data_IF_287256149223
#
_entry.id   IF_287256149223
#
_cell.length_a   1.000
_cell.length_b   1.000
_cell.length_c   1.000
_cell.angle_alpha   90.00
_cell.angle_beta   90.00
_cell.angle_gamma   90.00
#
_symmetry.space_group_name_H-M   'P 1'
#
loop_
_entity.id
_entity.type
_entity.pdbx_description
1 polymer ?
#
# COMPACT_ATOMS: atom_id res chain seq x y z
N UNK A 1 -1.54 -34.66 -14.21
CA UNK A 1 -2.73 -33.69 -14.74
C UNK A 1 -3.12 -32.97 -14.38
N UNK A 2 -2.57 -31.85 -15.12
CA UNK A 2 -2.90 -30.46 -14.00
C UNK A 2 -4.53 -30.06 -14.28
N UNK A 3 -4.52 -30.33 -12.67
CA UNK A 3 -5.84 -29.91 -12.53
C UNK A 3 -5.63 -28.03 -12.25
N UNK A 4 -6.76 -27.83 -13.89
CA UNK A 4 -7.19 -26.37 -13.63
C UNK A 4 -8.48 -26.16 -12.48
N UNK A 5 -8.20 -25.61 -11.37
CA UNK A 5 -9.23 -25.47 -10.53
C UNK A 5 -9.50 -23.87 -11.32
N UNK A 6 -11.03 -24.28 -11.02
CA UNK A 6 -11.62 -23.10 -11.48
C UNK A 6 -12.89 -22.33 -10.84
N UNK A 7 -12.49 -21.01 -10.95
CA UNK A 7 -13.16 -20.16 -9.78
C UNK A 7 -14.68 -20.29 -9.53
N UNK A 8 -15.26 -20.22 -8.60
CA UNK A 8 -16.48 -20.12 -8.70
C UNK A 8 -17.44 -18.17 -9.07
N UNK A 9 -18.37 -18.14 -9.64
CA UNK A 9 -18.76 -17.11 -10.13
C UNK A 9 -19.57 -16.32 -9.18
N UNK A 10 -18.95 -14.64 -8.93
CA UNK A 10 -19.57 -14.31 -8.01
C UNK A 10 -20.88 -13.12 -8.25
N UNK A 11 -21.69 -13.79 -8.32
CA UNK A 11 -23.09 -13.40 -9.00
C UNK A 11 -23.99 -12.18 -8.89
N UNK A 12 -24.62 -11.38 -9.53
CA UNK A 12 -25.68 -10.50 -9.26
C UNK A 12 -26.47 -10.49 -7.36
N UNK A 13 -27.01 -11.69 -6.84
CA UNK A 13 -27.60 -12.05 -6.27
C UNK A 13 -26.53 -12.06 -5.18
N UNK A 14 -25.24 -12.39 -4.76
CA UNK A 14 -24.31 -12.15 -4.30
C UNK A 14 -23.55 -10.67 -3.80
N UNK A 15 -23.87 -10.05 -4.98
CA UNK A 15 -23.69 -8.56 -4.22
C UNK A 15 -24.10 -7.89 -3.17
N UNK A 16 -25.58 -8.36 -3.08
CA UNK A 16 -26.69 -8.09 -2.04
C UNK A 16 -26.05 -8.83 -0.47
N UNK A 17 -25.80 -9.74 -0.38
CA UNK A 17 -25.43 -11.23 0.47
C UNK A 17 -23.87 -11.29 0.48
N UNK A 18 -23.29 -11.47 -0.10
CA UNK A 18 -21.75 -11.36 0.23
C UNK A 18 -20.91 -10.25 0.68
N UNK A 19 -20.21 -10.56 1.68
CA UNK A 19 -18.77 -8.96 1.94
C UNK A 19 -17.74 -10.08 1.12
N UNK A 20 -17.14 -9.13 0.55
CA UNK A 20 -15.62 -9.17 -0.23
C UNK A 20 -15.06 -9.04 0.74
N UNK A 21 -13.90 -9.46 1.21
CA UNK A 21 -13.14 -9.27 1.73
C UNK A 21 -11.45 -9.05 1.01
N UNK A 22 -10.94 -8.09 0.91
CA UNK A 22 -9.26 -8.09 0.87
C UNK A 22 -8.12 -7.73 1.73
N UNK A 23 -7.35 -8.02 1.56
CA UNK A 23 -6.57 -8.52 2.11
C UNK A 23 -5.44 -7.03 3.10
N UNK A 24 -4.68 -7.19 4.22
CA UNK A 24 -4.46 -5.84 4.92
C UNK A 24 -3.12 -5.37 4.32
N UNK A 25 -3.57 -4.17 3.12
CA UNK A 25 -2.52 -3.96 2.42
C UNK A 25 -2.36 -2.55 2.65
N UNK A 26 -2.92 -1.66 3.05
CA UNK A 26 -2.52 -0.26 2.44
C UNK A 26 -3.44 0.34 3.94
N UNK A 27 -2.42 0.68 5.56
CA UNK A 27 -3.55 0.21 6.51
C UNK A 27 -3.92 1.69 6.73
N UNK A 28 -3.13 2.61 6.19
CA UNK A 28 -3.88 3.86 6.03
C UNK A 28 -4.78 4.09 5.45
N UNK A 29 -5.26 3.48 4.43
CA UNK A 29 -6.51 4.09 3.17
C UNK A 29 -7.49 2.58 3.31
N UNK A 30 -7.47 1.97 3.96
CA UNK A 30 -8.25 0.72 3.75
C UNK A 30 -9.94 1.08 4.56
N UNK A 31 -9.96 1.74 5.48
CA UNK A 31 -11.06 2.47 5.51
C UNK A 31 -12.03 3.25 4.79
N UNK A 32 -11.06 4.01 4.70
CA UNK A 32 -11.93 5.30 3.26
C UNK A 32 -11.89 4.34 2.23
N UNK A 33 -11.32 3.23 1.64
CA UNK A 33 -11.26 2.35 0.15
C UNK A 33 -12.60 1.62 0.38
N UNK A 34 -12.89 1.19 2.02
CA UNK A 34 -14.11 0.15 2.20
C UNK A 34 -15.38 1.04 1.87
N UNK A 35 -15.39 2.71 2.72
CA UNK A 35 -16.62 3.53 2.12
C UNK A 35 -16.48 3.63 0.72
N UNK A 36 -15.46 3.80 0.02
CA UNK A 36 -15.76 3.85 -1.63
C UNK A 36 -16.63 2.66 -2.11
N UNK A 37 -15.49 1.57 -1.94
CA UNK A 37 -16.69 0.39 -1.56
C UNK A 37 -17.86 -0.02 -1.80
N UNK A 38 -18.45 0.26 -0.65
CA UNK A 38 -19.65 1.02 0.06
C UNK A 38 -20.61 1.96 -0.98
N UNK A 39 -19.80 2.96 -1.54
CA UNK A 39 -20.54 4.22 -2.51
C UNK A 39 -20.97 3.79 -3.55
N UNK A 40 -19.77 2.15 -4.42
CA UNK A 40 -20.25 1.97 -5.35
C UNK A 40 -21.00 0.54 -5.29
N UNK A 41 -21.84 0.33 -3.84
CA UNK A 41 -22.60 -0.77 -3.92
C UNK A 41 -22.33 -2.06 -3.32
N UNK A 42 -20.80 -2.26 -2.88
CA UNK A 42 -20.36 -3.67 -2.60
C UNK A 42 -20.19 -2.98 -1.04
N UNK A 43 -20.21 -5.03 -0.17
CA UNK A 43 -19.63 -4.55 1.35
C UNK A 43 -18.50 -4.93 1.06
N UNK A 44 -17.00 -4.08 1.37
CA UNK A 44 -16.11 -4.68 1.56
C UNK A 44 -15.75 -4.54 2.92
N UNK A 45 -14.41 -6.02 3.50
CA UNK A 45 -14.13 -5.42 4.59
C UNK A 45 -12.82 -5.89 4.37
N UNK A 46 -11.68 -5.83 5.30
CA UNK A 46 -10.60 -6.19 5.38
C UNK A 46 -10.31 -7.34 5.92
N UNK A 47 -9.55 -8.18 5.52
CA UNK A 47 -9.20 -9.79 6.29
C UNK A 47 -8.43 -9.73 7.53
N UNK A 48 -9.16 -9.67 8.45
CA UNK A 48 -8.46 -8.99 9.89
C UNK A 48 -7.15 -9.65 10.13
N UNK A 49 -6.38 -9.27 10.78
CA UNK A 49 -4.93 -9.82 11.27
C UNK A 49 -5.01 -11.01 11.87
N UNK A 50 -4.43 -12.32 11.69
CA UNK A 50 -4.38 -13.47 12.54
C UNK A 50 -3.19 -13.44 13.67
N UNK A 51 -3.41 -13.95 14.43
CA UNK A 51 -2.24 -13.98 15.96
C UNK A 51 -1.45 -14.91 15.03
N UNK A 52 -1.53 -15.99 14.83
CA UNK A 52 -0.83 -17.12 13.90
C UNK A 52 -1.12 -17.72 12.62
N UNK A 53 -0.18 -17.57 11.73
CA UNK A 53 -0.53 -18.26 10.48
C UNK A 53 -0.56 -19.46 10.63
N UNK A 54 -1.91 -20.39 10.20
CA UNK A 54 -1.96 -21.52 10.16
C UNK A 54 -1.03 -22.38 9.66
N UNK A 55 0.07 -22.94 10.14
CA UNK A 55 0.88 -23.98 9.22
C UNK A 55 0.53 -24.73 7.81
N UNK A 56 -0.75 -25.60 8.57
CA UNK A 56 -1.20 -26.02 7.21
C UNK A 56 -1.16 -24.85 5.92
N UNK A 57 -2.09 -24.03 6.16
CA UNK A 57 -2.47 -22.99 5.50
C UNK A 57 -1.19 -22.74 4.68
N UNK A 58 -0.10 -22.33 5.27
CA UNK A 58 1.67 -21.72 4.95
C UNK A 58 1.96 -22.76 3.72
N UNK A 59 1.79 -24.20 4.29
CA UNK A 59 2.23 -25.55 3.31
C UNK A 59 1.43 -25.75 1.92
N UNK A 60 0.60 -24.47 2.18
CA UNK A 60 -0.48 -24.82 0.87
C UNK A 60 0.29 -24.14 -0.10
N UNK A 61 1.03 -22.66 -0.01
CA UNK A 61 1.57 -21.95 -0.45
C UNK A 61 3.29 -22.74 -0.99
N UNK A 62 4.06 -22.59 -2.07
CA UNK A 62 5.33 -23.03 -2.62
C UNK A 62 6.28 -22.49 -1.33
N UNK A 63 7.36 -22.93 -1.09
CA UNK A 63 7.87 -22.10 -0.14
C UNK A 63 8.80 -21.53 -1.00
N UNK A 64 9.01 -20.93 -3.05
CA UNK A 64 9.27 -20.34 -3.73
C UNK A 64 9.18 -18.96 -3.39
N UNK A 65 7.73 -18.77 -3.58
CA UNK A 65 7.21 -17.68 -3.41
C UNK A 65 7.49 -16.76 -2.37
N UNK A 66 7.37 -15.22 -2.76
CA UNK A 66 8.16 -14.37 -1.30
C UNK A 66 7.20 -14.33 -0.22
N UNK A 67 7.36 -13.93 1.08
CA UNK A 67 7.10 -13.86 2.07
C UNK A 67 5.50 -13.23 2.28
N UNK A 68 5.73 -11.77 1.38
CA UNK A 68 4.38 -11.20 0.72
C UNK A 68 3.31 -12.32 0.78
N UNK A 69 3.61 -13.51 -0.52
CA UNK A 69 2.25 -13.99 -1.05
C UNK A 69 2.43 -14.97 0.38
N UNK A 70 3.28 -15.74 1.11
CA UNK A 70 2.96 -16.35 2.40
C UNK A 70 2.02 -15.73 3.39
N UNK A 71 2.19 -14.49 3.98
CA UNK A 71 1.62 -13.61 4.83
C UNK A 71 0.26 -13.36 4.05
N UNK A 72 0.31 -12.90 2.88
CA UNK A 72 -1.36 -12.75 2.56
C UNK A 72 -1.85 -13.73 2.29
N UNK A 73 -1.96 -14.84 1.71
CA UNK A 73 -2.84 -16.20 1.02
C UNK A 73 -2.80 -16.66 2.38
N UNK A 74 -1.33 -16.78 3.45
CA UNK A 74 -2.01 -17.38 4.81
C UNK A 74 -2.74 -16.90 5.82
N UNK A 75 -2.91 -15.81 5.91
CA UNK A 75 -3.15 -14.99 6.82
C UNK A 75 -5.15 -14.75 6.40
N UNK A 76 -5.33 -15.22 5.08
CA UNK A 76 -6.78 -15.22 4.27
C UNK A 76 -7.03 -16.23 4.23
N UNK A 77 -6.32 -17.95 3.84
CA UNK A 77 -7.08 -18.98 4.01
C UNK A 77 -7.14 -19.39 5.76
N UNK A 78 -6.25 -18.25 6.79
CA UNK A 78 -6.26 -18.83 8.20
C UNK A 78 -7.43 -18.13 8.40
N UNK A 79 -7.74 -17.14 8.00
CA UNK A 79 -9.46 -16.49 8.36
C UNK A 79 -10.41 -17.41 7.79
N UNK A 80 -10.34 -17.96 6.31
CA UNK A 80 -11.39 -18.60 5.69
C UNK A 80 -11.81 -20.35 7.09
N UNK A 81 -10.47 -20.14 7.68
CA UNK A 81 -10.48 -21.74 8.67
C UNK A 81 -11.24 -21.22 9.86
N UNK A 82 -11.48 -20.20 10.17
CA UNK A 82 -11.99 -19.75 11.51
C UNK A 82 -13.40 -20.59 11.63
N UNK A 83 -14.09 -20.79 12.57
CA UNK A 83 -15.02 -21.56 12.45
C UNK A 83 -16.61 -20.54 12.39
N UNK A 84 -16.13 -19.26 13.12
CA UNK A 84 -16.80 -18.15 12.53
C UNK A 84 -16.87 -17.34 11.75
N UNK A 85 -16.38 -17.59 10.69
CA UNK A 85 -16.11 -17.51 9.47
C UNK A 85 -17.64 -17.83 8.54
N UNK A 86 -18.36 -17.31 7.93
CA UNK A 86 -19.61 -17.26 7.44
C UNK A 86 -19.36 -17.80 5.50
N UNK A 87 -18.54 -18.67 5.02
CA UNK A 87 -18.53 -19.14 4.17
C UNK A 87 -18.82 -19.10 3.19
N UNK A 88 -20.15 -19.22 3.33
CA UNK A 88 -21.39 -18.97 2.10
C UNK A 88 -21.40 -17.83 1.59
N UNK A 89 -21.07 -16.33 2.71
CA UNK A 89 -21.61 -15.47 2.05
C UNK A 89 -20.35 -14.17 2.30
N UNK A 90 -19.54 -14.74 2.06
CA UNK A 90 -18.16 -14.20 1.80
C UNK A 90 -17.32 -14.24 0.31
N UNK A 91 -16.16 -13.40 -0.39
CA UNK A 91 -15.91 -13.79 -1.41
C UNK A 91 -14.29 -13.08 -0.88
N UNK A 92 -13.25 -13.01 -1.99
CA UNK A 92 -11.77 -12.50 -1.85
C UNK A 92 -11.87 -11.37 -2.80
N UNK A 93 -10.72 -10.84 -2.55
CA UNK A 93 -10.46 -9.02 -3.93
C UNK A 93 -8.87 -9.61 -3.51
N UNK A 94 -8.46 -9.54 -4.88
CA UNK A 94 -6.81 -10.06 -4.80
C UNK A 94 -6.66 -8.37 -5.88
N UNK A 95 -6.20 -7.29 -5.24
CA UNK A 95 -5.25 -6.40 -5.91
C UNK A 95 -4.34 -6.51 -6.83
N UNK A 96 -4.96 -7.32 -8.45
CA UNK A 96 -4.13 -7.55 -9.17
C UNK A 96 -4.05 -6.18 -10.07
N UNK A 97 -2.59 -5.92 -9.27
CA UNK A 97 -1.70 -4.24 -9.79
C UNK A 97 -0.74 -4.63 -11.08
N UNK A 98 -1.20 -6.04 -11.74
CA UNK A 98 0.40 -6.44 -12.85
C UNK A 98 1.31 -6.50 -12.68
N UNK A 99 2.05 -6.90 -14.02
CA UNK A 99 3.61 -7.17 -13.31
C UNK A 99 4.43 -8.42 -13.41
N UNK A 100 5.56 -8.34 -14.08
CA UNK A 100 6.53 -9.63 -13.99
C UNK A 100 6.32 -10.31 -13.16
N UNK A 101 6.51 -10.30 -11.78
CA UNK A 101 6.43 -10.97 -10.60
C UNK A 101 5.58 -11.84 -10.43
N UNK A 102 6.17 -12.60 -8.96
CA UNK A 102 5.15 -13.83 -8.71
C UNK A 102 3.34 -13.72 -8.09
N UNK A 103 3.31 -11.71 -8.02
CA UNK A 103 2.34 -11.33 -7.60
C UNK A 103 1.24 -11.76 -8.36
N UNK A 104 1.65 -11.79 -9.59
CA UNK A 104 0.40 -12.31 -11.04
C UNK A 104 -0.37 -13.09 -11.03
N UNK A 105 0.69 -13.94 -10.26
CA UNK A 105 0.02 -15.59 -9.98
C UNK A 105 -1.13 -15.47 -8.69
N UNK A 106 -1.00 -14.69 -7.52
CA UNK A 106 -1.62 -14.33 -6.38
C UNK A 106 -3.22 -14.89 -6.76
N UNK A 107 -3.95 -14.09 -7.79
CA UNK A 107 -5.61 -14.88 -8.06
C UNK A 107 -5.50 -16.48 -8.06
N UNK A 108 -4.45 -16.35 -8.85
CA UNK A 108 -5.29 -18.30 -9.28
C UNK A 108 -4.41 -18.88 -8.16
N UNK A 109 -3.49 -18.74 -7.54
CA UNK A 109 -2.63 -19.35 -6.00
C UNK A 109 -4.08 -19.60 -4.98
N UNK A 110 -4.93 -18.18 -4.78
CA UNK A 110 -5.94 -18.23 -3.36
C UNK A 110 -7.00 -19.16 -4.15
N UNK A 111 -7.28 -19.20 -5.48
CA UNK A 111 -8.05 -19.99 -5.67
C UNK A 111 -8.08 -21.42 -5.53
N UNK A 112 -6.68 -21.64 -5.73
CA UNK A 112 -6.15 -23.67 -6.09
C UNK A 112 -5.99 -23.67 -4.60
N UNK A 113 -5.43 -23.01 -3.64
CA UNK A 113 -5.44 -23.17 -2.21
C UNK A 113 -7.29 -23.59 -1.43
N UNK A 114 -7.72 -22.34 -2.01
CA UNK A 114 -9.49 -22.68 -1.33
C UNK A 114 -10.01 -23.82 -1.81
N UNK A 115 -9.70 -24.37 -3.15
CA UNK A 115 -10.12 -25.54 -3.67
C UNK A 115 -9.33 -26.71 -2.70
N UNK A 116 -8.20 -26.89 -2.37
CA UNK A 116 -7.53 -27.77 -1.59
C UNK A 116 -8.13 -28.10 -0.46
N UNK A 117 -8.44 -26.76 0.22
CA UNK A 117 -8.88 -26.63 1.70
C UNK A 117 -10.88 -27.06 1.75
N UNK A 118 -11.18 -27.22 0.48
CA UNK A 118 -12.69 -27.97 0.31
C UNK A 118 -13.44 -26.53 0.07
N UNK A 119 -13.00 -25.26 0.08
CA UNK A 119 -13.88 -24.01 0.49
C UNK A 119 -13.62 -23.42 -1.20
N UNK A 120 -13.41 -24.41 -2.36
CA UNK A 120 -13.71 -23.59 -3.48
C UNK A 120 -14.86 -23.17 -4.28
N UNK A 121 -16.46 -22.80 -3.50
CA UNK A 121 -17.11 -22.57 -3.62
C UNK A 121 -16.78 -20.75 -3.10
N UNK A 122 -16.20 -20.59 -2.37
CA UNK A 122 -15.68 -19.09 -2.02
C UNK A 122 -15.12 -18.51 -3.37
N UNK A 123 -16.05 -17.25 -3.76
CA UNK A 123 -15.81 -16.53 -5.35
C UNK A 123 -14.08 -15.99 -5.25
N UNK A 124 -13.05 -15.85 -5.91
CA UNK A 124 -11.80 -14.75 -5.79
C UNK A 124 -12.37 -13.62 -6.64
N UNK A 125 -11.96 -12.82 -6.57
CA UNK A 125 -12.00 -11.45 -7.12
C UNK A 125 -10.86 -10.57 -7.76
N UNK A 126 -10.64 -10.52 -8.95
CA UNK A 126 -10.05 -9.43 -9.32
C UNK A 126 -10.34 -8.12 -9.31
N UNK A 127 -9.12 -7.15 -8.84
CA UNK A 127 -9.12 -6.02 -8.95
C UNK A 127 -7.64 -5.40 -10.65
N UNK A 128 -8.50 -5.61 -11.31
CA UNK A 128 -7.44 -5.06 -12.30
C UNK A 128 -8.25 -4.42 -13.72
N UNK A 129 -7.02 -3.40 -14.15
CA UNK A 129 -7.26 -2.40 -15.07
C UNK A 129 -7.64 -2.80 -16.48
N UNK A 130 -7.75 -4.33 -16.96
CA UNK A 130 -8.06 -4.44 -17.78
C UNK A 130 -9.15 -5.10 -18.89
N UNK A 131 -9.73 -5.63 -17.15
CA UNK A 131 -10.71 -5.94 -16.91
C UNK A 131 -11.47 -8.07 -17.34
N UNK A 132 -9.82 -8.59 -16.90
CA UNK A 132 -10.00 -9.44 -16.85
C UNK A 132 -10.65 -10.64 -16.14
N UNK A 133 -10.69 -12.07 -16.27
CA UNK A 133 -11.83 -12.53 -15.39
C UNK A 133 -13.35 -11.68 -14.30
N UNK A 134 -13.61 -11.92 -15.18
CA UNK A 134 -15.02 -10.88 -15.43
C UNK A 134 -16.34 -12.02 -14.38
N UNK A 135 -17.02 -10.97 -13.33
CA UNK A 135 -17.99 -11.97 -12.87
C UNK A 135 -19.26 -11.07 -12.92
N UNK A 136 -20.39 -11.73 -13.14
CA UNK A 136 -21.94 -10.82 -13.42
C UNK A 136 -21.88 -9.81 -12.45
N UNK A 137 -21.56 -10.30 -11.46
CA UNK A 137 -22.00 -9.72 -9.93
C UNK A 137 -20.71 -8.64 -9.43
N UNK A 138 -19.29 -8.45 -10.01
CA UNK A 138 -18.69 -7.32 -10.27
C UNK A 138 -18.08 -6.99 -10.73
N UNK A 139 -18.27 -5.56 -11.15
CA UNK A 139 -17.67 -4.24 -11.75
C UNK A 139 -17.84 -3.19 -11.05
N UNK A 140 -16.14 -2.53 -11.43
CA UNK A 140 -15.74 -1.34 -11.25
C UNK A 140 -16.69 -0.04 -11.66
N UNK A 141 -17.22 0.25 -10.93
CA UNK A 141 -17.96 1.70 -11.58
C UNK A 141 -17.61 3.13 -11.13
N UNK A 142 -17.89 3.88 -11.87
CA UNK A 142 -17.47 5.77 -11.83
C UNK A 142 -17.58 5.69 -10.28
N UNK A 143 -19.00 5.69 -9.67
CA UNK A 143 -19.23 6.53 -7.89
C UNK A 143 -17.91 5.75 -7.24
N UNK A 144 -17.53 3.81 -7.20
CA UNK A 144 -16.82 3.42 -6.78
C UNK A 144 -14.84 4.36 -7.48
N UNK A 145 -15.07 4.42 -8.54
CA UNK A 145 -13.53 5.11 -8.87
C UNK A 145 -13.26 6.78 -8.04
N UNK A 146 -14.69 7.40 -8.20
CA UNK A 146 -14.63 8.46 -7.70
C UNK A 146 -14.20 8.65 -5.97
N UNK A 147 -15.57 7.63 -5.40
CA UNK A 147 -15.09 7.41 -3.79
C UNK A 147 -13.06 6.91 -3.61
N UNK A 148 -12.81 5.81 -4.35
CA UNK A 148 -11.48 5.41 -4.20
C UNK A 148 -10.65 6.33 -4.06
N UNK A 149 -10.67 7.58 -5.45
CA UNK A 149 -10.13 8.69 -5.47
C UNK A 149 -9.71 9.73 -4.34
N UNK A 150 -11.04 9.91 -3.92
CA UNK A 150 -10.99 10.83 -2.37
C UNK A 150 -10.27 9.72 -1.99
N UNK A 151 -10.61 8.57 -1.34
CA UNK A 151 -10.17 8.10 -0.18
C UNK A 151 -9.03 7.78 -0.33
N UNK A 152 -8.11 7.71 -1.55
CA UNK A 152 -6.54 8.03 -1.61
C UNK A 152 -5.80 9.21 -1.32
N UNK A 153 -6.53 10.04 -1.20
CA UNK A 153 -6.17 11.46 -1.02
C UNK A 153 -6.54 11.97 0.54
N UNK A 154 -7.25 11.78 0.63
CA UNK A 154 -7.25 11.78 2.09
C UNK A 154 -6.99 10.97 3.45
N UNK A 155 -6.68 9.41 2.78
CA UNK A 155 -5.72 8.85 3.46
C UNK A 155 -4.31 9.57 3.38
N UNK A 156 -3.78 9.90 2.51
CA UNK A 156 -2.21 10.30 2.07
C UNK A 156 -2.43 11.31 2.78
N UNK A 157 -2.97 12.50 2.92
CA UNK A 157 -3.10 13.65 3.84
C UNK A 157 -3.09 13.31 5.02
N UNK A 158 -3.89 12.62 5.77
CA UNK A 158 -4.21 11.90 7.18
C UNK A 158 -2.83 11.08 7.33
N UNK A 159 -2.16 10.61 6.69
CA UNK A 159 -0.74 10.05 6.97
C UNK A 159 0.33 10.55 7.12
N UNK A 160 0.31 11.73 6.12
CA UNK A 160 1.31 13.14 6.47
C UNK A 160 1.56 13.55 6.88
N UNK A 161 0.46 13.95 7.75
CA UNK A 161 0.18 15.01 9.18
C UNK A 161 0.51 13.81 10.10
N UNK A 162 0.07 12.44 10.00
CA UNK A 162 -0.20 11.70 11.41
C UNK A 162 1.23 11.54 11.81
N UNK A 163 2.05 10.80 10.81
CA UNK A 163 3.72 10.95 10.93
C UNK A 163 4.45 11.96 11.79
N UNK A 164 4.04 13.10 10.80
CA UNK A 164 5.15 14.69 11.61
C UNK A 164 4.37 14.58 12.58
N UNK A 165 3.01 14.72 13.29
CA UNK A 165 2.92 15.19 14.52
C UNK A 165 2.76 14.22 15.54
N UNK A 166 2.53 13.03 15.50
CA UNK A 166 2.37 11.79 16.21
C UNK A 166 4.03 11.75 16.83
N UNK A 167 5.15 11.45 16.28
CA UNK A 167 6.28 11.15 16.91
C UNK A 167 7.05 12.68 18.24
N UNK A 168 6.16 13.62 18.21
CA UNK A 168 6.38 14.90 18.91
C UNK A 168 5.39 15.66 19.94
N UNK A 169 3.87 14.61 19.57
CA UNK A 169 2.62 14.99 20.37
C UNK A 169 3.24 15.00 21.70
N UNK A 170 2.72 15.95 22.89
CA UNK A 170 2.59 16.24 23.76
C UNK A 170 1.86 15.36 24.45
N UNK A 171 0.59 15.18 24.31
CA UNK A 171 -0.06 14.22 24.76
C UNK A 171 -0.58 12.87 23.94
N UNK A 172 0.05 11.47 24.57
CA UNK A 172 -0.08 10.75 24.08
C UNK A 172 -1.62 9.94 23.16
N UNK A 173 -1.57 10.21 22.14
CA UNK A 173 -3.20 9.13 21.62
C UNK A 173 -3.85 10.41 20.99
N UNK A 174 -3.30 11.72 21.48
CA UNK A 174 -4.12 13.23 20.58
C UNK A 174 -4.16 13.01 19.24
N UNK A 175 -3.02 12.65 18.38
CA UNK A 175 -2.79 12.23 17.06
C UNK A 175 -3.35 11.62 16.17
N UNK A 176 -3.82 10.13 17.32
CA UNK A 176 -4.37 9.20 16.61
C UNK A 176 -5.79 9.50 17.29
N UNK A 177 -6.63 9.86 18.02
CA UNK A 177 -7.76 10.45 18.67
C UNK A 177 -8.40 11.26 16.93
N UNK A 178 -7.44 12.33 16.40
CA UNK A 178 -8.34 13.50 15.85
C UNK A 178 -8.00 12.67 14.55
N UNK A 179 -7.34 11.60 14.42
CA UNK A 179 -7.27 11.04 12.68
C UNK A 179 -8.12 10.18 13.14
N UNK A 180 -8.67 9.47 13.91
CA UNK A 180 -10.14 8.84 13.76
C UNK A 180 -11.64 9.29 13.63
N UNK A 181 -10.99 10.36 14.27
CA UNK A 181 -12.46 11.55 14.16
C UNK A 181 -12.58 12.08 12.82
N UNK A 182 -11.39 12.35 12.40
CA UNK A 182 -11.93 12.65 10.41
C UNK A 182 -11.62 11.35 9.56
N UNK A 183 -11.14 10.13 9.97
CA UNK A 183 -11.66 9.20 9.08
C UNK A 183 -13.12 8.72 9.21
N UNK A 184 -13.84 9.22 10.42
CA UNK A 184 -15.36 8.62 10.52
C UNK A 184 -16.15 9.72 9.78
N UNK A 185 -15.91 10.70 9.88
CA UNK A 185 -16.21 12.00 9.13
C UNK A 185 -16.12 11.65 7.45
N UNK A 186 -15.03 11.24 6.76
CA UNK A 186 -14.63 11.13 5.70
C UNK A 186 -15.58 9.63 5.29
N UNK A 187 -15.27 8.65 5.48
CA UNK A 187 -15.83 7.53 5.66
C UNK A 187 -17.60 7.75 5.14
N UNK A 188 -17.80 8.46 6.40
CA UNK A 188 -19.82 9.08 6.09
C UNK A 188 -20.14 10.05 5.26
N UNK A 189 -18.84 10.79 4.57
CA UNK A 189 -18.43 11.57 3.47
C UNK A 189 -18.62 10.28 2.15
N UNK A 190 -17.84 9.71 2.04
CA UNK A 190 -17.37 9.45 0.87
C UNK A 190 -18.84 8.24 0.67
N UNK A 191 -19.40 7.54 1.57
CA UNK A 191 -20.47 6.94 1.22
C UNK A 191 -21.74 7.70 0.59
N UNK A 192 -22.08 8.64 1.14
CA UNK A 192 -22.69 9.41 0.80
C UNK A 192 -22.53 10.05 -0.88
N UNK A 193 -21.57 10.24 -1.50
CA UNK A 193 -20.66 10.67 -2.49
C UNK A 193 -20.57 12.18 -1.97
N UNK A 194 -20.24 12.59 -0.61
CA UNK A 194 -19.88 13.93 -0.49
C UNK A 194 -18.60 14.26 -0.48
N UNK A 195 -17.61 15.58 -1.11
CA UNK A 195 -16.39 16.03 -0.69
C UNK A 195 -15.92 15.38 -1.75
N UNK A 196 -16.37 14.58 -2.87
CA UNK A 196 -15.63 14.05 -3.70
C UNK A 196 -14.30 14.57 -4.49
N UNK A 197 -14.80 15.66 -5.60
CA UNK A 197 -14.35 16.06 -6.66
C UNK A 197 -13.42 17.52 -5.89
N UNK A 198 -14.10 18.41 -4.67
CA UNK A 198 -14.04 19.68 -4.42
C UNK A 198 -13.26 19.74 -3.40
N UNK A 199 -12.25 19.39 -2.80
CA UNK A 199 -11.72 18.48 -1.90
C UNK A 199 -10.73 19.67 -0.69
N UNK A 200 -10.63 20.82 -1.28
CA UNK A 200 -9.30 21.91 -0.91
C UNK A 200 -9.78 22.30 0.42
N UNK A 201 -11.21 22.39 0.57
CA UNK A 201 -12.11 23.05 1.68
C UNK A 201 -11.75 21.96 2.95
N UNK A 202 -11.93 20.75 2.52
CA UNK A 202 -11.92 19.72 3.97
C UNK A 202 -10.21 19.64 3.80
N UNK A 203 -9.54 19.93 3.11
CA UNK A 203 -7.51 19.75 3.31
C UNK A 203 -7.33 20.55 3.96
N UNK A 204 -7.83 22.11 4.16
CA UNK A 204 -7.37 23.06 5.05
C UNK A 204 -7.82 22.51 6.60
N UNK A 205 -9.51 22.19 6.56
CA UNK A 205 -10.19 22.05 7.76
C UNK A 205 -9.27 20.71 8.72
N UNK A 206 -8.78 19.72 7.71
CA UNK A 206 -8.46 18.74 8.28
C UNK A 206 -6.53 19.15 9.03
N UNK A 207 -5.63 19.78 7.88
CA UNK A 207 -4.61 20.36 8.14
C UNK A 207 -5.04 21.54 9.29
N UNK A 208 -5.72 22.34 9.34
CA UNK A 208 -5.85 23.78 10.40
C UNK A 208 -6.18 22.88 11.82
N UNK A 209 -6.28 21.64 11.61
CA UNK A 209 -7.06 20.80 12.66
C UNK A 209 -5.58 20.23 13.65
N UNK A 210 -5.14 19.34 12.86
CA UNK A 210 -4.11 18.72 13.55
C UNK A 210 -2.82 19.83 13.19
N UNK A 211 -2.38 21.20 12.94
CA UNK A 211 -2.05 22.02 13.11
C UNK A 211 -1.80 22.45 15.04
N UNK A 212 -2.88 22.31 15.42
CA UNK A 212 -3.35 22.24 16.80
C UNK A 212 -3.50 22.23 17.57
N UNK A 213 -2.65 20.85 17.66
CA UNK A 213 -2.29 19.69 18.84
C UNK A 213 -1.09 20.40 19.01
N UNK A 214 -0.91 20.05 20.08
CA UNK A 214 0.23 20.75 20.84
C UNK A 214 1.48 19.65 20.58
N UNK A 215 2.54 20.37 19.95
CA UNK A 215 3.87 19.32 20.23
C UNK A 215 5.01 19.35 20.38
N UNK A 216 5.95 19.15 20.56
CA UNK A 216 7.22 18.99 21.89
C UNK A 216 8.53 19.09 20.84
N UNK A 217 8.64 19.91 19.66
CA UNK A 217 9.63 19.62 18.32
C UNK A 217 11.00 20.19 19.25
N UNK A 218 11.16 20.70 20.53
CA UNK A 218 12.39 20.50 21.36
C UNK A 218 13.29 19.67 21.46
N UNK A 219 12.98 18.13 21.91
CA UNK A 219 13.17 16.95 21.62
C UNK A 219 13.47 16.66 20.36
N UNK A 220 14.92 16.77 20.38
CA UNK A 220 15.49 15.80 19.05
C UNK A 220 15.53 14.31 18.51
N UNK A 221 15.05 13.84 17.49
CA UNK A 221 14.52 12.07 17.63
C UNK A 221 15.52 11.87 16.44
N UNK A 222 15.94 10.72 16.30
CA UNK A 222 16.09 10.29 15.36
C UNK A 222 15.25 9.83 13.99
N UNK A 223 15.53 10.74 12.88
CA UNK A 223 14.97 10.41 11.74
C UNK A 223 15.11 9.39 10.83
N UNK A 224 13.88 8.52 10.61
CA UNK A 224 13.91 7.19 10.04
C UNK A 224 13.40 7.51 8.89
N UNK A 225 13.75 6.90 7.54
CA UNK A 225 12.82 6.85 6.66
C UNK A 225 12.59 5.57 6.41
N UNK A 226 11.42 5.29 5.72
CA UNK A 226 10.83 3.56 5.52
C UNK A 226 10.65 3.55 3.98
N UNK A 227 11.46 2.57 3.28
CA UNK A 227 11.02 2.52 1.72
C UNK A 227 11.16 1.07 2.05
N UNK A 228 10.30 0.68 0.92
CA UNK A 228 10.31 -0.81 0.58
C UNK A 228 9.48 -1.81 -0.45
N UNK A 229 9.40 -2.81 -0.39
CA UNK A 229 7.96 -3.64 -1.23
C UNK A 229 6.26 -2.86 -0.61
N UNK A 230 5.70 -2.34 -1.42
CA UNK A 230 4.45 -1.92 -1.14
C UNK A 230 3.65 -2.25 -0.26
N UNK A 231 3.51 -4.25 -0.25
CA UNK A 231 3.26 -4.39 1.47
C UNK A 231 3.92 -4.46 2.70
N UNK A 232 4.89 -4.78 2.39
CA UNK A 232 5.94 -4.18 3.59
C UNK A 232 5.77 -2.97 3.59
N UNK A 233 6.23 -2.30 2.94
CA UNK A 233 5.71 -0.87 3.44
C UNK A 233 4.95 -0.48 4.13
N UNK A 234 3.54 -0.69 3.68
CA UNK A 234 2.51 -0.03 4.35
C UNK A 234 1.39 -1.35 4.94
N UNK A 235 1.78 -2.09 5.09
CA UNK A 235 0.92 -3.25 6.10
C UNK A 235 1.72 -3.07 7.32
N UNK A 236 0.90 -2.91 8.43
CA UNK A 236 1.66 -3.68 9.74
C UNK A 236 1.42 -4.89 9.57
N UNK A 237 0.78 -5.45 9.55
CA UNK A 237 0.52 -6.86 9.56
C UNK A 237 1.81 -7.59 8.74
N UNK A 238 2.27 -7.48 7.60
CA UNK A 238 3.23 -7.32 6.83
C UNK A 238 4.84 -7.01 7.13
N UNK A 239 5.08 -6.32 7.96
CA UNK A 239 6.27 -5.25 8.42
C UNK A 239 5.96 -5.76 10.18
N UNK A 240 5.74 -6.46 10.90
CA UNK A 240 5.26 -6.56 12.19
C UNK A 240 5.16 -5.20 12.98
N UNK A 241 4.54 -4.38 12.30
CA UNK A 241 4.02 -2.93 13.57
C UNK A 241 4.97 -1.94 13.30
N UNK A 242 5.67 -2.09 12.20
CA UNK A 242 7.19 -1.25 12.21
C UNK A 242 7.32 -0.25 13.01
N UNK A 243 6.01 1.25 12.37
CA UNK A 243 5.77 2.15 13.13
C UNK A 243 5.81 2.42 14.87
N UNK A 244 5.14 1.14 15.08
CA UNK A 244 4.45 1.45 17.01
C UNK A 244 6.25 0.97 16.77
N UNK A 245 7.28 0.33 16.29
CA UNK A 245 7.89 -0.10 17.26
C UNK A 245 8.82 1.22 16.70
N UNK A 246 8.97 1.67 16.08
CA UNK A 246 10.00 2.80 15.56
C UNK A 246 9.12 4.01 16.69
N UNK A 247 8.21 4.47 16.52
CA UNK A 247 7.66 5.48 17.75
C UNK A 247 7.75 5.03 19.31
N UNK A 248 7.82 3.40 19.70
CA UNK A 248 8.91 2.79 20.97
C UNK A 248 9.91 3.16 20.86
N UNK A 249 10.58 3.30 19.88
CA UNK A 249 12.25 3.50 20.26
C UNK A 249 12.40 5.24 19.81
N UNK A 250 11.28 5.85 20.28
CA UNK A 250 11.57 7.48 19.63
C UNK A 250 12.07 8.04 18.62
N UNK A 251 11.80 7.28 17.14
CA UNK A 251 12.31 7.80 16.19
C UNK A 251 11.07 8.66 16.00
N UNK A 252 11.36 9.76 14.80
CA UNK A 252 10.67 10.55 13.82
C UNK A 252 10.45 9.66 12.42
N UNK A 253 9.52 9.26 12.48
CA UNK A 253 9.50 7.97 11.12
C UNK A 253 8.60 8.62 9.73
N UNK A 254 9.13 8.16 8.94
CA UNK A 254 8.17 8.73 7.87
C UNK A 254 8.31 7.74 6.47
N UNK A 255 7.41 7.06 5.99
CA UNK A 255 7.17 6.53 4.78
C UNK A 255 6.07 7.42 3.75
N UNK A 256 6.39 7.39 2.47
CA UNK A 256 5.70 8.03 1.40
C UNK A 256 4.37 7.45 0.83
N UNK A 257 3.62 8.12 0.53
CA UNK A 257 2.09 8.06 0.10
C UNK A 257 1.72 7.62 -0.91
N UNK A 258 0.74 6.56 -1.08
CA UNK A 258 0.34 5.73 -1.87
C UNK A 258 -0.12 6.62 -3.33
N UNK A 259 -0.47 7.72 -3.50
CA UNK A 259 -0.41 8.33 -4.72
C UNK A 259 0.48 8.52 -5.83
N UNK A 260 1.67 8.74 -5.26
CA UNK A 260 3.28 8.05 -6.02
C UNK A 260 3.17 6.91 -6.83
N UNK A 261 2.90 5.96 -5.53
CA UNK A 261 2.52 4.52 -6.39
C UNK A 261 1.36 4.00 -7.05
N UNK A 262 0.46 5.12 -7.12
CA UNK A 262 -0.54 4.77 -8.08
C UNK A 262 0.02 5.15 -9.42
N UNK A 263 0.76 6.79 -9.59
CA UNK A 263 0.93 7.36 -10.35
C UNK A 263 2.16 6.57 -10.94
N UNK A 264 3.15 5.68 -10.25
CA UNK A 264 3.78 4.96 -10.71
C UNK A 264 3.41 3.71 -11.74
N UNK A 265 2.05 2.95 -11.20
CA UNK A 265 1.61 1.93 -11.78
C UNK A 265 1.03 1.95 -13.38
N UNK A 266 0.55 3.48 -13.24
CA UNK A 266 0.16 3.97 -14.73
C UNK A 266 0.97 3.96 -16.03
N UNK A 267 2.47 4.79 -14.88
CA UNK A 267 3.51 5.08 -15.54
C UNK A 267 4.15 4.19 -16.11
N UNK A 268 4.35 3.36 -15.73
CA UNK A 268 4.80 1.90 -15.46
C UNK A 268 4.08 1.29 -17.05
N UNK A 269 2.88 1.35 -16.60
CA UNK A 269 1.86 0.26 -18.20
C UNK A 269 2.49 1.11 -18.91
N UNK A 270 2.19 2.36 -19.53
CA UNK A 270 2.51 3.35 -20.25
C UNK A 270 3.67 2.79 -20.83
N UNK A 271 5.10 2.76 -20.14
CA UNK A 271 6.61 2.27 -20.27
C UNK A 271 6.23 1.23 -21.14
N UNK A 272 5.40 0.37 -20.62
CA UNK A 272 5.47 -1.17 -21.37
C UNK A 272 5.16 -0.75 -22.71
N UNK A 273 4.11 -0.03 -23.00
CA UNK A 273 3.52 0.27 -24.03
C UNK A 273 3.82 0.73 -25.16
N UNK A 274 5.38 1.25 -24.53
CA UNK A 274 6.49 1.96 -25.67
C UNK A 274 7.00 0.82 -26.14
N UNK A 275 7.31 0.01 -24.97
CA UNK A 275 8.38 -0.82 -25.58
C UNK A 275 7.89 -2.09 -26.37
N UNK A 276 6.43 -2.25 -26.20
CA UNK A 276 5.36 -3.63 -26.86
C UNK A 276 4.85 -3.24 -28.42
N UNK A 277 5.62 -1.58 -28.96
CA UNK A 277 5.13 -1.41 -30.00
C UNK A 277 3.45 -1.25 -30.31
N UNK A 278 3.00 -0.76 -29.14
CA UNK A 278 1.19 -0.89 -28.97
C UNK A 278 0.55 0.40 -29.69
N UNK A 279 -0.37 0.42 -29.59
CA UNK A 279 -1.50 1.81 -30.19
C UNK A 279 -1.01 2.88 -29.49
N UNK A 280 -0.72 4.56 -30.59
CA UNK A 280 -1.02 5.27 -30.11
C UNK A 280 -2.00 6.07 -29.53
N UNK A 281 -3.05 5.42 -29.83
CA UNK A 281 -4.22 6.12 -28.76
C UNK A 281 -4.10 5.84 -27.63
N UNK A 282 -4.03 4.23 -27.23
CA UNK A 282 -3.87 4.02 -25.48
C UNK A 282 -2.52 4.95 -25.22
N UNK A 283 -2.11 5.16 -25.27
CA UNK A 283 -0.63 5.69 -24.95
C UNK A 283 -0.97 7.57 -24.73
N UNK A 284 -2.16 8.08 -25.47
CA UNK A 284 -2.64 9.29 -25.08
C UNK A 284 -4.01 9.27 -23.93
N UNK A 285 -4.69 8.17 -23.87
CA UNK A 285 -5.39 7.22 -22.60
C UNK A 285 -4.46 7.65 -21.06
N UNK A 286 -3.50 7.15 -21.61
CA UNK A 286 -2.72 6.43 -20.16
C UNK A 286 -1.82 8.23 -19.39
N UNK A 287 -1.55 9.23 -20.66
CA UNK A 287 -1.23 10.85 -20.63
C UNK A 287 -2.07 11.20 -20.05
N UNK A 288 -3.30 11.22 -20.02
CA UNK A 288 -4.48 11.92 -19.53
C UNK A 288 -4.47 11.64 -18.06
N UNK A 289 -4.71 10.72 -17.60
CA UNK A 289 -4.99 9.30 -17.03
C UNK A 289 -3.69 10.19 -15.40
N UNK A 290 -2.21 10.18 -16.52
CA UNK A 290 -1.22 10.72 -15.66
C UNK A 290 -1.13 12.30 -14.70
N UNK A 291 -1.63 13.00 -16.07
CA UNK A 291 -1.97 14.60 -16.20
C UNK A 291 -2.72 14.69 -14.96
N UNK A 292 -4.19 14.20 -14.82
CA UNK A 292 -5.03 13.94 -13.48
C UNK A 292 -4.08 13.51 -12.58
N UNK A 293 -4.00 12.64 -11.92
CA UNK A 293 -2.79 12.04 -11.12
C UNK A 293 -2.18 13.53 -10.79
N UNK A 294 -1.17 13.93 -11.32
CA UNK A 294 -0.44 14.60 -10.86
C UNK A 294 -1.09 15.63 -10.56
N UNK A 295 -2.51 16.33 -11.11
CA UNK A 295 -3.08 17.10 -10.55
C UNK A 295 -3.33 17.17 -8.79
N UNK A 296 -4.03 16.01 -8.79
CA UNK A 296 -4.40 15.26 -7.42
C UNK A 296 -3.20 15.39 -6.62
N UNK A 297 -1.88 14.59 -6.78
CA UNK A 297 -0.73 14.90 -6.21
C UNK A 297 -0.50 16.22 -5.74
N UNK A 298 -0.54 17.27 -6.86
CA UNK A 298 -0.11 18.59 -6.41
C UNK A 298 -1.25 19.08 -5.21
N UNK A 299 -2.57 18.98 -5.25
CA UNK A 299 -3.54 19.23 -4.19
C UNK A 299 -3.01 19.27 -3.20
N UNK A 300 -2.73 18.06 -2.76
CA UNK A 300 -2.21 17.48 -1.49
C UNK A 300 -0.54 18.53 -1.00
N UNK A 301 0.01 18.01 -1.61
CA UNK A 301 1.09 19.00 -2.02
C UNK A 301 0.72 20.32 -1.43
N UNK A 302 0.02 20.84 -1.85
CA UNK A 302 0.16 22.23 -1.80
C UNK A 302 -1.26 22.70 -0.43
N UNK A 303 -1.69 21.37 0.40
CA UNK A 303 -2.29 21.72 1.41
C UNK A 303 -1.47 22.27 2.56
N UNK A 304 -0.47 20.60 2.44
CA UNK A 304 0.87 20.31 3.69
C UNK A 304 1.68 21.59 3.79
N UNK A 305 2.18 21.97 2.47
CA UNK A 305 3.09 23.22 2.15
C UNK A 305 2.24 24.64 2.87
N UNK A 306 1.28 24.56 2.94
CA UNK A 306 0.99 25.97 3.03
C UNK A 306 0.59 25.80 4.69
N UNK A 307 0.48 24.89 5.11
CA UNK A 307 0.29 25.15 6.32
C UNK A 307 1.91 24.76 7.15
N UNK A 308 2.56 24.34 6.67
CA UNK A 308 4.23 24.23 7.13
C UNK A 308 4.52 22.46 7.22
N UNK A 309 3.77 21.73 6.64
CA UNK A 309 4.14 20.56 7.21
C UNK A 309 5.25 19.90 4.99
N UNK A 310 5.71 18.85 5.90
CA UNK A 310 6.21 18.32 4.62
C UNK A 310 5.84 17.33 3.74
N UNK A 311 5.17 17.28 2.56
CA UNK A 311 4.91 16.68 1.46
C UNK A 311 5.75 15.66 0.27
N UNK A 312 5.57 14.51 0.27
CA UNK A 312 6.37 13.86 -0.95
C UNK A 312 6.66 14.91 -2.14
N UNK A 313 7.61 14.50 -2.55
CA UNK A 313 8.15 15.16 -4.01
C UNK A 313 7.10 14.53 -5.16
N UNK A 314 7.16 16.15 -6.10
CA UNK A 314 5.99 15.65 -7.62
C UNK A 314 7.10 14.07 -7.53
N UNK A 315 5.87 13.42 -8.58
CA UNK A 315 6.43 12.08 -9.54
C UNK A 315 7.70 12.11 -10.24
N UNK A 316 7.01 13.73 -10.99
CA UNK A 316 7.65 14.07 -11.80
C UNK A 316 9.30 14.53 -11.43
N UNK A 317 9.81 14.87 -10.23
CA UNK A 317 10.68 14.87 -9.63
C UNK A 317 11.21 13.35 -9.27
N UNK A 318 10.82 12.82 -8.41
CA UNK A 318 11.01 11.44 -8.14
C UNK A 318 11.76 10.80 -9.47
N UNK A 319 11.05 10.69 -10.57
CA UNK A 319 11.65 10.44 -11.68
C UNK A 319 13.18 11.16 -12.34
N UNK A 320 13.39 12.43 -12.19
CA UNK A 320 14.32 12.70 -12.40
C UNK A 320 15.84 12.45 -11.49
N UNK A 321 15.16 12.62 -10.24
CA UNK A 321 16.21 11.90 -8.74
C UNK A 321 17.14 10.50 -9.38
N UNK A 322 16.70 9.75 -9.78
CA UNK A 322 16.68 8.11 -9.68
C UNK A 322 17.42 8.58 -11.35
N UNK A 323 17.73 8.86 -12.45
CA UNK A 323 18.17 8.72 -13.49
C UNK A 323 19.75 8.55 -13.78
N UNK A 324 20.52 8.69 -12.58
CA UNK A 324 21.93 8.13 -12.78
C UNK A 324 22.22 6.83 -12.10
N UNK A 325 21.12 6.20 -12.09
CA UNK A 325 21.13 4.90 -10.71
C UNK A 325 20.19 3.75 -11.30
N UNK A 326 18.95 3.91 -11.59
CA UNK A 326 18.07 2.67 -12.08
C UNK A 326 17.26 3.51 -13.62
N UNK A 327 17.05 2.87 -14.50
CA UNK A 327 16.34 2.99 -15.74
C UNK A 327 14.91 3.23 -14.77
N UNK A 328 14.14 4.04 -15.70
CA UNK A 328 13.01 3.63 -15.79
C UNK A 328 11.92 2.82 -16.38
N UNK A 329 12.64 2.06 -17.50
CA UNK A 329 12.29 0.75 -17.72
C UNK A 329 12.72 -0.51 -16.57
N UNK A 330 13.08 -0.35 -15.87
CA UNK A 330 13.01 -1.20 -14.66
C UNK A 330 11.84 -1.01 -13.84
N UNK A 331 10.73 -1.29 -14.32
CA UNK A 331 9.12 -1.08 -13.52
C UNK A 331 8.65 -2.01 -13.35
N UNK A 332 8.88 -3.44 -12.88
CA UNK A 332 8.97 -4.36 -12.09
C UNK A 332 8.57 -4.43 -10.55
N UNK A 333 7.45 -4.66 -10.02
CA UNK A 333 7.16 -4.44 -8.40
C UNK A 333 7.38 -3.14 -8.29
N UNK A 334 7.91 -2.65 -7.54
CA UNK A 334 8.31 -1.03 -7.20
C UNK A 334 9.07 -0.27 -7.73
N UNK A 335 10.07 -1.16 -8.17
CA UNK A 335 11.33 -0.69 -9.40
C UNK A 335 11.64 0.11 -9.20
N UNK A 336 11.99 1.86 -10.29
CA UNK A 336 12.68 2.09 -9.50
C UNK A 336 11.97 3.34 -8.68
N UNK A 337 10.84 3.60 -8.28
CA UNK A 337 10.01 4.11 -7.52
C UNK A 337 10.50 4.45 -5.98
N UNK A 338 11.46 3.11 -4.97
CA UNK A 338 11.78 2.49 -4.18
C UNK A 338 13.42 3.09 -4.34
N UNK A 339 13.76 3.17 -5.29
CA UNK A 339 15.37 4.44 -5.51
C UNK A 339 15.23 5.78 -5.55
N UNK A 340 13.89 6.26 -5.42
CA UNK A 340 13.64 7.85 -5.79
C UNK A 340 12.96 8.29 -4.77
N UNK A 341 12.50 7.49 -4.10
CA UNK A 341 11.71 7.52 -2.24
C UNK A 341 12.64 7.49 -1.68
N UNK A 342 14.43 6.84 -1.61
CA UNK A 342 15.18 7.23 -0.49
C UNK A 342 16.01 8.17 -0.99
N UNK A 343 16.35 8.64 -1.85
CA UNK A 343 16.48 9.66 -2.31
C UNK A 343 15.96 10.93 -1.63
N UNK A 344 14.34 11.26 -1.90
CA UNK A 344 13.86 12.31 -1.54
C UNK A 344 13.62 11.71 0.01
N UNK A 345 13.40 10.98 0.87
CA UNK A 345 13.66 11.18 2.24
C UNK A 345 15.16 11.87 2.86
N UNK A 346 16.47 11.17 2.13
CA UNK A 346 17.58 11.62 2.80
C UNK A 346 17.40 13.52 2.35
N UNK A 347 16.98 13.61 1.03
CA UNK A 347 17.34 15.65 1.05
C UNK A 347 15.92 16.02 1.78
N UNK A 348 15.17 15.30 2.21
CA UNK A 348 14.35 15.52 3.74
C UNK A 348 14.81 16.09 4.97
N UNK A 349 16.23 15.19 5.38
CA UNK A 349 16.70 14.94 6.21
C UNK A 349 16.82 13.83 7.24
N UNK A 350 15.86 12.75 6.41
CA UNK A 350 16.33 11.49 7.10
C UNK A 350 17.52 10.56 6.61
N UNK A 351 18.16 10.54 7.86
CA UNK A 351 19.80 10.36 7.95
C UNK A 351 19.56 8.17 7.61
N UNK A 352 18.89 7.84 8.47
CA UNK A 352 18.29 6.85 8.36
C UNK A 352 17.51 6.11 7.74
N UNK A 353 17.76 5.01 6.78
CA UNK A 353 16.90 4.83 5.63
C UNK A 353 16.73 3.17 6.08
N UNK A 354 15.63 2.49 6.60
CA UNK A 354 15.32 1.30 6.59
C UNK A 354 14.19 0.87 5.20
N UNK A 355 15.09 0.08 4.37
CA UNK A 355 14.91 -0.65 2.96
C UNK A 355 14.13 -1.85 3.74
N UNK A 356 13.01 -1.63 3.70
CA UNK A 356 12.24 -3.10 4.06
C UNK A 356 11.77 -4.17 2.56
N UNK A 357 12.15 -4.94 2.71
CA UNK A 357 11.63 -5.87 1.73
C UNK A 357 11.20 -7.55 2.10
N UNK A 358 10.46 -8.28 1.31
CA UNK A 358 10.49 -9.70 1.85
C UNK A 358 11.28 -10.68 1.79
N UNK A 359 11.39 -11.13 2.13
CA UNK A 359 12.53 -12.20 1.75
C UNK A 359 12.04 -13.31 0.11
N UNK A 360 13.12 -13.84 -0.75
CA UNK A 360 12.20 -14.52 -1.52
C UNK A 360 11.88 -13.40 -2.75
N UNK A 361 11.83 -12.06 -2.66
CA UNK A 361 11.58 -11.16 -3.68
C UNK A 361 12.53 -10.54 -4.40
N UNK A 362 12.82 -11.25 -5.64
CA UNK A 362 14.14 -10.80 -6.44
C UNK A 362 13.63 -9.37 -7.05
N UNK A 363 12.85 -9.21 -7.46
CA UNK A 363 12.58 -7.52 -8.02
C UNK A 363 12.83 -6.31 -6.86
N UNK A 364 12.84 -6.97 -5.44
CA UNK A 364 13.17 -5.90 -4.76
C UNK A 364 14.60 -6.11 -4.60
N UNK A 365 15.07 -7.29 -4.82
CA UNK A 365 16.62 -7.20 -4.03
C UNK A 365 17.40 -6.81 -5.36
N UNK A 366 16.72 -6.78 -6.50
CA UNK A 366 17.40 -5.94 -7.81
C UNK A 366 17.65 -4.24 -7.50
N UNK A 367 15.87 -3.76 -7.38
CA UNK A 367 15.47 -2.60 -6.99
C UNK A 367 16.25 -2.07 -6.05
N UNK A 368 16.45 -2.57 -4.88
CA UNK A 368 16.06 -2.09 -3.11
C UNK A 368 17.52 -2.34 -2.94
N UNK A 369 18.23 -3.72 -2.72
CA UNK A 369 19.24 -4.03 -2.45
C UNK A 369 20.36 -3.65 -3.95
N UNK A 370 20.10 -3.99 -4.78
CA UNK A 370 21.44 -4.05 -5.88
C UNK A 370 21.46 -2.59 -5.89
N UNK A 371 20.78 -1.48 -5.86
CA UNK A 371 21.41 0.06 -5.62
C UNK A 371 22.15 0.76 -4.43
N UNK A 372 22.32 0.23 -3.71
CA UNK A 372 22.67 0.20 -2.10
C UNK A 372 24.26 0.84 -2.73
N UNK A 373 24.99 0.35 -3.45
CA UNK A 373 26.46 0.96 -3.46
C UNK A 373 26.38 1.94 -4.34
N UNK A 374 25.66 2.54 -5.22
CA UNK A 374 25.37 3.76 -5.66
C UNK A 374 24.71 4.83 -4.94
N UNK A 375 23.79 4.30 -3.83
CA UNK A 375 23.64 5.21 -3.03
C UNK A 375 24.01 5.59 -2.18
N UNK A 376 24.75 4.88 -1.46
CA UNK A 376 25.96 4.54 -0.69
C UNK A 376 27.52 5.88 -0.72
N UNK A 377 27.66 5.46 -2.18
CA UNK A 377 28.82 6.93 -2.71
C UNK A 377 27.85 8.16 -2.76
N UNK A 378 26.91 8.09 -3.33
CA UNK A 378 26.40 9.60 -3.87
C UNK A 378 26.26 10.32 -2.45
N UNK A 379 25.61 9.36 -1.02
CA UNK A 379 25.49 9.50 -0.04
C UNK A 379 26.09 9.38 0.89
N UNK A 380 27.37 9.49 1.28
CA UNK A 380 27.91 8.76 2.41
C UNK A 380 27.02 9.05 3.76
N UNK A 381 26.82 10.24 4.19
CA UNK A 381 26.20 10.34 5.43
C UNK A 381 25.34 9.92 5.59
N UNK A 382 24.34 9.49 4.57
CA UNK A 382 22.87 8.40 4.74
C UNK A 382 23.26 6.91 5.55
N UNK A 383 22.67 6.54 6.60
CA UNK A 383 22.66 4.95 6.71
C UNK A 383 21.82 4.34 6.02
N UNK A 384 21.73 3.63 5.07
CA UNK A 384 21.05 3.21 4.10
C UNK A 384 21.03 1.73 4.47
N UNK A 385 20.27 1.38 5.33
CA UNK A 385 20.28 -0.10 5.81
C UNK A 385 18.79 -1.09 5.16
N UNK A 386 19.05 -2.39 4.42
CA UNK A 386 18.16 -3.23 3.72
C UNK A 386 17.85 -3.51 5.14
N UNK A 387 16.52 -4.18 5.13
CA UNK A 387 15.54 -5.06 6.26
C UNK A 387 15.14 -5.99 5.59
N UNK A 388 15.31 -7.35 5.52
CA UNK A 388 14.50 -7.94 5.05
C UNK A 388 13.72 -8.77 6.15
N UNK A 389 12.28 -9.04 5.84
CA UNK A 389 11.13 -9.83 6.01
C UNK A 389 10.89 -11.09 6.04
N UNK A 390 10.94 -11.91 6.73
CA UNK A 390 10.75 -13.31 6.58
C UNK A 390 9.62 -13.76 7.61
N UNK A 391 8.62 -14.67 7.09
CA UNK A 391 7.25 -14.94 8.20
C UNK A 391 7.69 -16.45 9.02
N UNK A 392 9.34 -16.93 9.19
CA UNK A 392 10.19 -17.95 9.63
C UNK A 392 10.93 -16.98 10.54
N UNK A 393 11.17 -15.88 10.72
CA UNK A 393 12.12 -15.35 11.53
C UNK A 393 11.72 -14.91 12.80
N UNK A 394 12.36 -15.00 13.84
CA UNK A 394 11.99 -14.18 15.17
C UNK A 394 12.31 -13.25 15.41
N UNK A 395 11.13 -12.85 16.23
CA UNK A 395 11.15 -10.85 16.35
C UNK A 395 12.27 -10.16 17.02
N UNK A 396 12.53 -11.17 17.56
CA UNK A 396 13.93 -10.68 18.64
C UNK A 396 15.21 -10.48 17.87
N UNK A 397 15.29 -10.89 16.55
CA UNK A 397 16.29 -10.93 15.30
C UNK A 397 16.20 -9.64 14.60
N UNK A 398 14.81 -9.57 14.26
CA UNK A 398 14.45 -8.65 13.09
C UNK A 398 14.70 -7.65 13.81
N UNK A 399 13.96 -6.98 14.68
CA UNK A 399 13.99 -5.78 16.15
C UNK A 399 15.12 -5.61 16.04
N UNK A 400 16.22 -6.54 16.62
CA UNK A 400 17.56 -6.06 16.69
C UNK A 400 18.38 -5.28 15.71
N UNK A 401 17.93 -5.85 14.29
CA UNK A 401 18.66 -5.43 12.90
C UNK A 401 17.61 -3.85 12.76
N UNK A 402 16.99 -3.71 12.95
CA UNK A 402 16.29 -2.50 13.02
C UNK A 402 16.79 -1.71 14.23
N UNK A 403 17.12 -2.07 15.17
CA UNK A 403 17.57 -1.19 16.40
C UNK A 403 18.97 -0.74 15.83
N UNK A 404 19.92 -1.59 15.42
CA UNK A 404 20.94 -1.55 14.96
C UNK A 404 21.74 -0.45 13.50
N UNK A 405 20.20 -0.74 12.50
CA UNK A 405 19.60 0.56 11.83
C UNK A 405 19.63 1.78 11.97
N UNK A 406 18.86 2.37 13.26
CA UNK A 406 18.45 3.54 13.44
C UNK A 406 19.70 3.79 14.38
N UNK A 407 20.19 2.94 14.96
CA UNK A 407 21.39 3.68 16.12
C UNK A 407 22.28 4.15 15.35
#
# INVERSE_FOLDING_TARGET
MMHTFTNTEFTRSMKKTHTIYMPEMLHYHNELLCAAFAFGGYKLAVVPEQEHICYETQSLVNKDYCTCAIGIIGNLLTFVKNDDCDRDHIAFLEPQAGGACRAGNYYNLIIECLHKLGYGQIPVLSLNAHGLEQHSGFRINGRMLLGAIAAVCYSDLLMDLTQQIRPYEKNAGETEGLRQQWLQRLTEGIRHGRHLFYRKKVYREIVESFGRIPVDRGQAKKKVGVVGEIYIKCSPVGNRHLEDYLQKNGCDYRMGGFVNYCIYVVYSEMKSLELGHQSRLEAVGYQKVLQFLYYVQKEIAEALEQAGFLHDRSFQELLAEKKDILSDYYNIGDGWLMTAEIIDLIKKGYDKILVVHPFGCLVSHVGGRGVLKALHERFPEAKITSIEYDYDQSDTLRESRVLLAIE
#
